data_IF_576104398819
#
_entry.id   IF_576104398819
#
_cell.length_a   1.000
_cell.length_b   1.000
_cell.length_c   1.000
_cell.angle_alpha   90.00
_cell.angle_beta   90.00
_cell.angle_gamma   90.00
#
_symmetry.space_group_name_H-M   'P 1'
#
loop_
_entity.id
_entity.type
_entity.pdbx_description
1 polymer ?
#
# COMPACT_ATOMS: atom_id res chain seq x y z
N UNK A 1 -27.00 28.57 -80.61
CA UNK A 1 -26.50 30.03 -79.47
C UNK A 1 -27.00 29.78 -78.09
N UNK A 2 -27.04 29.05 -77.89
CA UNK A 2 -27.97 29.20 -76.36
C UNK A 2 -26.80 28.47 -75.14
N UNK A 3 -25.88 27.66 -75.29
CA UNK A 3 -25.01 26.85 -74.44
C UNK A 3 -23.63 27.69 -74.07
N UNK A 4 -22.94 28.35 -74.70
CA UNK A 4 -22.13 29.22 -74.30
C UNK A 4 -22.49 30.19 -73.02
N UNK A 5 -23.71 30.88 -73.58
CA UNK A 5 -23.87 32.33 -72.32
C UNK A 5 -24.12 31.84 -71.42
N UNK A 6 -24.25 30.54 -70.97
CA UNK A 6 -25.03 30.04 -69.43
C UNK A 6 -23.91 29.76 -68.88
N UNK A 7 -22.53 29.32 -69.62
CA UNK A 7 -21.47 29.17 -69.17
C UNK A 7 -20.71 30.24 -68.26
N UNK A 8 -20.47 31.21 -69.26
CA UNK A 8 -20.09 32.80 -68.78
C UNK A 8 -20.54 32.86 -67.41
N UNK A 9 -21.69 33.16 -67.73
CA UNK A 9 -22.66 33.66 -66.52
C UNK A 9 -22.40 32.64 -65.37
N UNK A 10 -22.14 31.25 -65.24
CA UNK A 10 -22.06 30.33 -64.13
C UNK A 10 -20.16 30.95 -64.00
N UNK A 11 -19.20 30.74 -64.86
CA UNK A 11 -17.81 31.15 -64.58
C UNK A 11 -18.06 32.35 -63.67
N UNK A 12 -18.64 33.44 -64.12
CA UNK A 12 -19.02 34.46 -63.61
C UNK A 12 -19.53 34.74 -62.55
N UNK A 13 -20.04 33.73 -62.34
CA UNK A 13 -21.26 33.23 -60.36
C UNK A 13 -19.73 32.90 -59.61
N UNK A 14 -19.00 32.09 -60.30
CA UNK A 14 -18.14 31.43 -59.53
C UNK A 14 -17.12 32.22 -58.70
N UNK A 15 -16.46 33.24 -59.50
CA UNK A 15 -15.30 34.51 -59.26
C UNK A 15 -15.67 35.44 -58.43
N UNK A 16 -17.15 35.67 -58.37
CA UNK A 16 -18.22 36.69 -57.25
C UNK A 16 -18.58 36.17 -56.03
N UNK A 17 -17.98 34.53 -55.64
CA UNK A 17 -17.47 34.57 -54.37
C UNK A 17 -16.54 35.31 -53.88
N UNK A 18 -16.68 36.63 -54.33
CA UNK A 18 -15.62 37.44 -53.35
C UNK A 18 -15.04 37.05 -52.16
N UNK A 19 -13.96 36.62 -51.86
CA UNK A 19 -13.71 36.90 -49.91
C UNK A 19 -14.38 37.90 -49.41
N UNK A 20 -15.18 37.57 -48.63
CA UNK A 20 -15.85 38.89 -47.97
C UNK A 20 -14.70 38.25 -47.11
N UNK A 21 -13.91 38.70 -47.32
CA UNK A 21 -12.91 39.20 -45.93
C UNK A 21 -13.54 39.51 -44.40
N UNK A 22 -14.14 38.66 -44.04
CA UNK A 22 -14.76 39.56 -42.46
C UNK A 22 -13.99 39.60 -41.42
N UNK A 23 -13.98 40.88 -41.46
CA UNK A 23 -13.14 41.55 -40.53
C UNK A 23 -12.68 40.96 -39.41
N UNK A 24 -11.57 40.29 -39.34
CA UNK A 24 -11.52 39.53 -37.97
C UNK A 24 -11.81 40.36 -36.77
N UNK A 25 -12.55 39.54 -36.14
CA UNK A 25 -12.62 40.43 -34.80
C UNK A 25 -12.47 40.13 -34.05
N UNK A 26 -11.65 40.61 -32.76
CA UNK A 26 -11.03 39.73 -31.70
C UNK A 26 -12.07 40.07 -30.07
N UNK A 27 -13.21 40.73 -30.79
CA UNK A 27 -14.12 41.24 -29.36
C UNK A 27 -14.62 40.07 -28.80
N UNK A 28 -14.83 38.63 -29.83
CA UNK A 28 -15.28 37.40 -28.78
C UNK A 28 -14.14 36.69 -27.72
N UNK A 29 -12.72 36.38 -29.00
CA UNK A 29 -11.63 35.99 -28.22
C UNK A 29 -10.85 36.72 -27.04
N UNK A 30 -10.72 38.27 -26.92
CA UNK A 30 -11.18 38.90 -25.68
C UNK A 30 -12.29 38.86 -24.51
N UNK A 31 -13.00 38.84 -24.55
CA UNK A 31 -14.01 38.12 -23.84
C UNK A 31 -13.83 36.60 -23.50
N UNK A 32 -13.39 35.56 -23.92
CA UNK A 32 -13.14 34.29 -24.11
C UNK A 32 -11.73 34.08 -23.05
N UNK A 33 -10.82 34.93 -23.59
CA UNK A 33 -9.32 34.95 -22.50
C UNK A 33 -9.97 35.70 -21.13
N UNK A 34 -10.32 37.22 -20.84
CA UNK A 34 -10.81 37.57 -19.98
C UNK A 34 -11.71 36.42 -18.71
N UNK A 35 -12.46 35.62 -19.38
CA UNK A 35 -13.28 34.40 -18.77
C UNK A 35 -12.18 33.37 -18.00
N UNK A 36 -10.51 33.46 -18.32
CA UNK A 36 -9.82 32.73 -18.25
C UNK A 36 -8.91 33.57 -17.57
N UNK A 37 -8.59 34.88 -17.65
CA UNK A 37 -8.05 35.55 -16.70
C UNK A 37 -8.85 37.06 -16.37
N UNK A 38 -9.51 37.60 -15.40
CA UNK A 38 -10.26 38.57 -15.23
C UNK A 38 -9.37 39.86 -14.98
N UNK A 39 -9.78 40.74 -15.88
CA UNK A 39 -8.92 42.05 -14.97
C UNK A 39 -7.77 42.43 -16.25
N UNK A 40 -7.10 41.42 -17.33
CA UNK A 40 -6.36 41.91 -17.86
C UNK A 40 -6.86 42.43 -18.96
N UNK A 41 -5.85 43.89 -19.35
CA UNK A 41 -6.39 45.17 -20.01
C UNK A 41 -5.51 44.99 -21.65
N UNK A 42 -4.14 44.17 -21.49
CA UNK A 42 -3.32 44.22 -22.65
C UNK A 42 -3.60 43.45 -23.97
N UNK A 43 -5.20 42.84 -24.13
CA UNK A 43 -5.64 41.95 -24.84
C UNK A 43 -5.75 42.36 -26.09
N UNK A 44 -5.71 42.27 -27.53
CA UNK A 44 -5.93 43.04 -29.05
C UNK A 44 -7.54 43.41 -28.96
N UNK A 45 -7.62 44.58 -29.04
CA UNK A 45 -8.78 44.85 -30.01
C UNK A 45 -9.32 44.67 -31.04
N UNK A 46 -8.04 44.54 -31.66
CA UNK A 46 -8.14 44.88 -33.46
C UNK A 46 -7.37 43.11 -33.34
N UNK A 47 -6.72 42.70 -34.95
CA UNK A 47 -6.35 41.68 -35.43
C UNK A 47 -4.83 42.46 -35.44
N UNK A 48 -3.91 41.44 -35.00
CA UNK A 48 -2.44 42.01 -34.75
C UNK A 48 -1.52 41.05 -35.65
N UNK A 49 -0.13 41.19 -36.00
CA UNK A 49 0.52 40.54 -36.55
C UNK A 49 1.14 39.46 -35.71
N UNK A 50 1.44 38.26 -35.91
CA UNK A 50 1.60 36.89 -35.09
C UNK A 50 3.10 37.00 -34.89
N UNK A 51 3.80 37.59 -35.58
CA UNK A 51 5.39 37.58 -35.92
C UNK A 51 6.08 36.60 -34.69
N UNK A 52 5.25 37.52 -33.39
CA UNK A 52 6.33 37.45 -31.85
C UNK A 52 5.94 35.96 -31.71
N UNK A 53 4.03 34.89 -31.92
CA UNK A 53 3.96 33.50 -31.67
C UNK A 53 5.18 32.91 -31.94
N UNK A 54 5.37 31.92 -30.61
CA UNK A 54 5.94 30.98 -30.84
C UNK A 54 5.39 29.33 -30.96
N UNK A 55 4.22 28.97 -30.71
CA UNK A 55 3.29 28.14 -31.19
C UNK A 55 2.34 28.19 -32.21
N UNK A 56 1.56 29.27 -32.10
CA UNK A 56 0.18 29.83 -33.24
C UNK A 56 0.66 30.28 -33.87
N UNK A 57 1.70 30.00 -34.49
CA UNK A 57 2.97 30.42 -35.74
C UNK A 57 1.57 30.78 -36.83
N UNK A 58 1.29 31.62 -37.31
CA UNK A 58 0.07 32.11 -38.70
C UNK A 58 0.78 33.32 -39.06
N UNK A 59 0.78 33.16 -40.63
CA UNK A 59 1.02 33.92 -41.39
C UNK A 59 0.09 35.25 -41.72
N UNK A 60 -1.40 34.75 -40.95
CA UNK A 60 -2.42 36.41 -41.30
C UNK A 60 -2.56 37.02 -39.53
N UNK A 61 -2.90 37.81 -39.66
CA UNK A 61 -3.31 38.78 -38.42
C UNK A 61 -4.19 37.31 -37.54
N UNK A 62 -3.62 37.63 -36.56
CA UNK A 62 -4.29 36.82 -35.27
C UNK A 62 -4.88 38.08 -33.86
N UNK A 63 -5.47 37.12 -33.62
CA UNK A 63 -6.12 37.49 -32.29
C UNK A 63 -5.28 37.92 -30.88
N UNK A 64 -4.40 37.21 -30.68
CA UNK A 64 -3.51 36.95 -29.89
C UNK A 64 -1.80 37.58 -29.93
N UNK A 65 -1.43 37.84 -28.68
CA UNK A 65 -0.26 38.61 -28.58
C UNK A 65 0.38 37.20 -27.70
N UNK A 66 1.86 37.33 -27.89
CA UNK A 66 2.93 36.70 -27.08
C UNK A 66 2.54 36.75 -25.14
N UNK A 67 1.88 37.58 -24.54
CA UNK A 67 1.52 37.18 -23.03
C UNK A 67 -0.04 36.36 -23.17
N UNK A 68 -0.31 36.46 -24.20
CA UNK A 68 -1.78 35.43 -24.28
C UNK A 68 -1.25 34.28 -24.08
N UNK A 69 -0.44 33.85 -25.14
CA UNK A 69 0.55 32.61 -25.65
C UNK A 69 0.78 31.57 -24.52
N UNK A 70 1.47 32.96 -23.76
CA UNK A 70 2.18 32.61 -22.24
C UNK A 70 1.28 31.46 -21.46
N UNK A 71 -0.02 32.29 -21.54
CA UNK A 71 -1.21 32.50 -20.24
C UNK A 71 -1.98 31.08 -20.57
N UNK A 72 -1.92 31.23 -21.47
CA UNK A 72 -2.46 30.11 -22.01
C UNK A 72 -1.68 28.78 -22.12
N UNK A 73 -0.96 28.77 -22.49
CA UNK A 73 0.15 27.45 -22.14
C UNK A 73 0.25 27.03 -20.94
N UNK A 74 -0.01 28.16 -19.59
CA UNK A 74 0.20 28.14 -18.18
C UNK A 74 -1.61 27.48 -17.89
N UNK A 75 -2.44 28.28 -18.63
CA UNK A 75 -4.05 27.49 -17.94
C UNK A 75 -3.76 25.93 -18.75
N UNK A 76 -3.64 25.63 -19.79
CA UNK A 76 -3.16 24.28 -20.33
C UNK A 76 -2.50 23.47 -19.66
N UNK A 77 -1.75 23.64 -19.22
CA UNK A 77 -0.96 22.86 -18.31
C UNK A 77 -1.47 22.34 -16.94
N UNK A 78 -2.49 23.73 -16.72
CA UNK A 78 -2.99 23.47 -15.27
C UNK A 78 -4.54 22.64 -15.83
N UNK A 79 -4.88 22.47 -16.45
CA UNK A 79 -6.26 22.14 -17.00
C UNK A 79 -5.90 20.87 -17.19
N UNK A 80 -4.66 19.85 -17.70
CA UNK A 80 -4.03 18.90 -17.76
C UNK A 80 -4.50 18.21 -16.48
N UNK A 81 -3.31 18.87 -15.54
CA UNK A 81 -2.98 18.31 -14.51
C UNK A 81 -4.34 17.94 -13.74
N UNK A 82 -5.77 19.04 -13.91
CA UNK A 82 -6.94 19.18 -13.19
C UNK A 82 -7.24 17.77 -13.78
N UNK A 83 -7.44 17.50 -15.08
CA UNK A 83 -8.12 16.48 -15.69
C UNK A 83 -7.29 15.21 -15.33
N UNK A 84 -6.28 14.75 -15.05
CA UNK A 84 -5.47 13.75 -14.38
C UNK A 84 -6.44 13.03 -12.88
N UNK A 85 -6.02 14.78 -12.02
CA UNK A 85 -6.39 14.09 -10.85
C UNK A 85 -8.49 13.77 -11.01
N UNK A 86 -9.38 14.42 -11.74
CA UNK A 86 -10.40 14.22 -11.89
C UNK A 86 -10.76 12.71 -12.10
N UNK A 87 -9.84 12.28 -13.15
CA UNK A 87 -10.15 11.03 -13.86
C UNK A 87 -9.63 10.20 -12.79
N UNK A 88 -8.27 9.90 -11.99
CA UNK A 88 -7.95 9.48 -11.19
C UNK A 88 -8.78 9.10 -9.75
N UNK A 89 -9.73 10.10 -9.54
CA UNK A 89 -9.75 10.48 -8.18
C UNK A 89 -11.31 9.10 -7.77
N UNK A 90 -11.73 8.75 -8.62
CA UNK A 90 -12.61 7.72 -7.98
C UNK A 90 -11.54 6.02 -7.89
N UNK A 91 -11.11 6.10 -8.39
CA UNK A 91 -10.00 4.63 -8.57
C UNK A 91 -9.28 5.08 -7.01
N UNK A 92 -8.82 6.29 -6.96
CA UNK A 92 -8.13 6.35 -5.56
C UNK A 92 -8.26 6.28 -4.64
N UNK A 93 -9.80 6.69 -4.53
CA UNK A 93 -11.03 6.80 -3.42
C UNK A 93 -11.34 5.22 -3.17
N UNK A 94 -11.81 4.34 -4.66
CA UNK A 94 -11.73 3.01 -4.16
C UNK A 94 -10.32 2.65 -3.58
N UNK A 95 -9.59 2.47 -3.80
CA UNK A 95 -8.23 1.43 -3.09
C UNK A 95 -8.29 2.08 -1.50
N UNK A 96 -8.30 3.61 -1.33
CA UNK A 96 -8.09 4.06 -0.06
C UNK A 96 -8.99 3.40 0.97
N UNK A 97 -10.26 3.33 0.34
CA UNK A 97 -11.54 2.97 1.10
C UNK A 97 -11.08 1.46 1.08
N UNK A 98 -11.25 0.35 0.24
CA UNK A 98 -10.76 -0.58 0.34
C UNK A 98 -9.81 -1.25 1.28
N UNK A 99 -8.46 -0.82 1.30
CA UNK A 99 -7.72 -1.01 2.46
C UNK A 99 -8.12 -0.67 3.66
N UNK A 100 -8.61 0.53 3.66
CA UNK A 100 -9.16 0.72 4.84
C UNK A 100 -10.04 -0.12 5.83
N UNK A 101 -10.78 -0.53 4.94
CA UNK A 101 -12.45 -1.63 5.23
C UNK A 101 -11.16 -2.84 5.37
N UNK A 102 -10.53 -3.55 4.55
CA UNK A 102 -9.76 -4.69 4.97
C UNK A 102 -8.78 -4.68 6.32
N UNK A 103 -8.37 -3.44 6.53
CA UNK A 103 -7.81 -2.90 7.83
C UNK A 103 -8.71 -2.76 9.08
N UNK A 104 -9.28 -2.61 9.06
CA UNK A 104 -10.95 -2.75 10.26
C UNK A 104 -11.61 -4.36 10.06
N UNK A 105 -11.61 -4.35 9.18
CA UNK A 105 -12.07 -6.32 9.21
C UNK A 105 -10.75 -6.90 10.00
N UNK A 106 -9.85 -6.80 9.56
CA UNK A 106 -8.65 -8.06 10.29
C UNK A 106 -8.71 -7.87 11.79
N UNK A 107 -8.85 -6.94 11.89
CA UNK A 107 -8.28 -6.18 13.61
C UNK A 107 -9.92 -7.03 14.19
N UNK A 108 -10.36 -6.96 13.80
CA UNK A 108 -12.07 -7.41 14.14
C UNK A 108 -11.85 -8.53 14.32
N UNK A 109 -11.47 -9.10 13.37
CA UNK A 109 -11.33 -11.11 13.18
C UNK A 109 -10.46 -11.13 14.50
N UNK A 110 -8.84 -10.58 14.63
CA UNK A 110 -8.17 -10.55 15.43
C UNK A 110 -8.60 -10.60 16.98
N UNK A 111 -9.47 -8.91 17.22
CA UNK A 111 -10.30 -9.31 18.49
C UNK A 111 -11.67 -10.46 18.84
N UNK A 112 -12.24 -10.79 18.02
CA UNK A 112 -12.77 -11.69 18.38
C UNK A 112 -11.91 -13.11 18.67
N UNK A 113 -10.95 -13.44 17.88
CA UNK A 113 -10.27 -14.65 17.57
C UNK A 113 -9.58 -14.67 19.42
N UNK A 114 -8.90 -13.10 19.35
CA UNK A 114 -8.24 -13.01 21.06
C UNK A 114 -10.06 -13.50 22.10
N UNK A 115 -10.58 -13.09 22.06
CA UNK A 115 -12.11 -13.02 22.67
C UNK A 115 -12.33 -14.30 23.13
N UNK A 116 -12.87 -15.37 21.98
CA UNK A 116 -12.62 -16.76 22.42
C UNK A 116 -12.21 -17.15 22.52
N UNK A 117 -10.49 -17.18 22.29
CA UNK A 117 -9.33 -18.13 22.85
C UNK A 117 -9.24 -17.54 24.72
N UNK A 118 -9.82 -16.42 24.69
CA UNK A 118 -9.21 -15.79 26.26
C UNK A 118 -10.67 -16.57 26.79
N UNK A 119 -12.22 -17.06 26.56
CA UNK A 119 -13.40 -16.93 26.76
C UNK A 119 -13.26 -18.70 27.06
N UNK A 120 -12.23 -19.81 26.15
CA UNK A 120 -12.13 -21.41 26.22
C UNK A 120 -11.16 -21.00 27.22
N UNK A 121 -10.13 -20.37 27.67
CA UNK A 121 -9.67 -20.92 28.72
C UNK A 121 -10.47 -20.73 30.50
N UNK A 122 -10.99 -19.21 30.32
CA UNK A 122 -11.99 -19.25 31.44
C UNK A 122 -12.71 -20.11 31.65
N UNK A 123 -13.68 -21.34 30.31
CA UNK A 123 -15.06 -21.95 30.66
C UNK A 123 -13.81 -23.26 30.83
N UNK A 124 -12.86 -23.49 30.23
CA UNK A 124 -12.40 -25.17 30.40
C UNK A 124 -10.99 -25.28 31.00
N UNK A 125 -10.57 -24.27 31.28
CA UNK A 125 -8.93 -23.94 32.46
C UNK A 125 -8.97 -23.34 33.36
N UNK A 126 -10.16 -22.86 34.08
CA UNK A 126 -10.36 -22.05 35.09
C UNK A 126 -9.02 -21.27 36.01
N UNK A 127 -8.61 -22.40 36.57
CA UNK A 127 -7.38 -22.44 37.41
C UNK A 127 -6.13 -21.59 36.70
N UNK A 128 -6.04 -21.91 35.33
CA UNK A 128 -4.72 -21.48 34.65
C UNK A 128 -5.09 -19.98 33.55
N UNK A 129 -6.25 -19.74 33.75
CA UNK A 129 -7.57 -18.83 32.82
C UNK A 129 -6.21 -17.64 32.76
N UNK A 130 -6.28 -16.83 33.99
CA UNK A 130 -5.32 -15.28 34.25
C UNK A 130 -4.04 -15.68 33.43
N UNK A 131 -3.58 -16.18 34.15
CA UNK A 131 -2.05 -16.62 33.34
C UNK A 131 -1.97 -16.44 31.79
N UNK A 132 -2.99 -17.44 31.57
CA UNK A 132 -2.87 -17.98 29.91
C UNK A 132 -3.79 -16.42 29.28
N UNK A 133 -4.99 -15.46 29.43
CA UNK A 133 -4.49 -14.69 29.21
C UNK A 133 -4.07 -13.89 28.74
N UNK A 134 -2.86 -13.63 29.43
CA UNK A 134 -1.61 -12.30 29.15
C UNK A 134 -0.75 -12.93 27.90
N UNK A 135 -0.81 -14.38 27.96
CA UNK A 135 0.23 -15.26 26.80
C UNK A 135 -0.93 -14.79 25.26
N UNK A 136 -2.45 -15.17 25.86
CA UNK A 136 -2.94 -14.70 24.16
C UNK A 136 -3.10 -13.57 23.98
N UNK A 137 -2.96 -12.68 24.89
CA UNK A 137 -2.99 -11.24 24.52
C UNK A 137 -1.63 -11.08 23.80
N UNK A 138 -0.36 -11.48 24.37
CA UNK A 138 0.82 -10.89 23.65
C UNK A 138 0.76 -11.52 22.40
N UNK A 139 0.27 -12.89 22.38
CA UNK A 139 0.26 -13.43 20.89
C UNK A 139 -0.52 -12.66 19.37
N UNK A 140 -1.79 -12.36 20.25
CA UNK A 140 -2.91 -11.25 19.23
C UNK A 140 -2.33 -10.08 18.85
N UNK A 141 -1.36 -9.84 20.00
CA UNK A 141 -1.19 -8.08 19.87
C UNK A 141 0.38 -8.48 18.69
N UNK A 142 0.99 -9.78 18.91
CA UNK A 142 2.19 -9.80 17.61
C UNK A 142 1.41 -9.96 16.29
N UNK A 143 0.65 -11.26 16.12
CA UNK A 143 -0.30 -11.10 14.98
C UNK A 143 -0.71 -9.76 14.38
N UNK A 144 -1.16 -9.08 15.04
CA UNK A 144 -1.59 -7.10 14.37
C UNK A 144 -0.59 -6.81 14.45
N UNK A 145 0.84 -6.65 14.76
CA UNK A 145 2.04 -5.94 14.56
C UNK A 145 2.12 -6.52 13.60
N UNK A 146 2.26 -7.89 12.96
CA UNK A 146 2.89 -8.54 11.82
C UNK A 146 2.51 -8.04 10.60
N UNK A 147 0.82 -8.04 10.88
CA UNK A 147 0.26 -7.64 9.58
C UNK A 147 0.20 -6.08 9.03
N UNK A 148 0.44 -5.25 10.20
CA UNK A 148 0.85 -3.91 10.18
C UNK A 148 1.96 -3.51 9.68
N UNK A 149 3.09 -4.59 9.51
CA UNK A 149 4.19 -4.25 8.95
C UNK A 149 5.43 -4.63 9.72
N UNK A 150 5.17 -4.95 11.32
CA UNK A 150 6.48 -5.64 12.29
C UNK A 150 7.01 -6.73 11.47
N UNK A 151 8.45 -6.60 11.84
CA UNK A 151 9.79 -7.86 11.17
C UNK A 151 9.28 -9.02 11.95
N UNK A 152 8.09 -9.45 12.96
CA UNK A 152 8.31 -10.55 13.77
C UNK A 152 8.22 -12.27 12.98
N UNK A 153 8.60 -12.86 13.31
CA UNK A 153 8.43 -13.91 13.01
C UNK A 153 7.22 -14.65 13.40
N UNK A 154 6.84 -15.45 12.65
CA UNK A 154 5.28 -16.22 13.13
C UNK A 154 5.96 -17.32 13.96
N UNK A 155 6.74 -18.04 13.38
CA UNK A 155 7.39 -19.10 14.14
C UNK A 155 7.74 -18.89 15.80
N UNK A 156 8.34 -17.63 15.90
CA UNK A 156 8.98 -17.35 17.62
C UNK A 156 7.89 -16.76 18.23
N UNK A 157 6.55 -15.85 17.65
CA UNK A 157 5.48 -15.74 18.45
C UNK A 157 4.47 -17.01 18.88
N UNK A 158 4.25 -17.65 18.06
CA UNK A 158 3.69 -19.04 18.66
C UNK A 158 4.47 -19.62 19.56
N UNK A 159 5.87 -20.01 18.96
CA UNK A 159 6.55 -20.91 20.35
C UNK A 159 6.45 -20.10 21.70
N UNK A 160 6.81 -18.78 21.91
CA UNK A 160 6.71 -18.07 22.64
C UNK A 160 5.53 -17.95 23.50
N UNK A 161 4.43 -18.31 22.85
CA UNK A 161 3.17 -18.70 23.50
C UNK A 161 3.17 -19.91 24.04
N UNK A 162 3.70 -20.59 23.40
CA UNK A 162 4.14 -22.67 23.78
C UNK A 162 4.61 -22.50 25.22
N UNK A 163 5.95 -22.02 25.30
CA UNK A 163 7.03 -21.84 26.31
C UNK A 163 6.42 -21.47 27.08
N UNK A 164 5.31 -20.25 27.15
CA UNK A 164 5.31 -19.55 28.53
C UNK A 164 3.95 -20.18 28.64
N UNK A 165 2.74 -20.94 28.13
CA UNK A 165 2.06 -21.56 28.34
C UNK A 165 2.37 -22.89 29.40
N UNK A 166 3.25 -24.02 29.09
CA UNK A 166 3.90 -24.69 29.30
C UNK A 166 4.34 -25.14 30.93
N UNK A 167 5.32 -23.96 31.34
CA UNK A 167 5.30 -24.17 32.71
C UNK A 167 4.18 -24.10 33.98
N UNK A 168 3.42 -23.34 33.36
CA UNK A 168 1.90 -23.06 34.30
C UNK A 168 1.03 -24.41 33.92
N UNK A 169 0.95 -25.10 33.30
CA UNK A 169 0.10 -26.13 32.57
C UNK A 169 0.99 -27.29 33.84
N UNK A 170 2.21 -27.60 33.76
CA UNK A 170 3.19 -28.13 34.72
C UNK A 170 3.07 -27.85 36.12
N UNK A 171 2.60 -26.76 36.42
CA UNK A 171 2.61 -26.19 37.67
C UNK A 171 1.33 -26.82 38.60
N UNK A 172 0.34 -26.84 37.24
CA UNK A 172 -1.21 -27.28 37.75
C UNK A 172 -1.00 -28.80 37.62
N UNK A 173 -0.19 -29.65 36.93
CA UNK A 173 -0.80 -31.08 37.11
C UNK A 173 0.22 -31.85 37.54
N UNK A 174 1.25 -31.36 37.76
CA UNK A 174 2.51 -32.40 38.13
C UNK A 174 3.06 -31.91 40.04
N UNK A 175 2.85 -30.61 40.26
CA UNK A 175 3.00 -29.87 41.42
C UNK A 175 2.08 -29.12 42.40
N UNK A 176 0.67 -29.31 42.06
CA UNK A 176 -0.61 -28.64 42.70
C UNK A 176 -0.16 -28.24 43.47
N UNK A 177 0.24 -26.66 44.24
CA UNK A 177 0.73 -25.61 44.94
C UNK A 177 2.33 -25.35 45.11
N UNK A 178 2.77 -25.81 44.29
CA UNK A 178 4.24 -25.30 44.20
C UNK A 178 4.81 -24.54 43.02
N UNK A 179 5.02 -23.35 43.25
CA UNK A 179 5.00 -22.35 42.48
C UNK A 179 6.82 -22.45 41.66
N UNK A 180 6.38 -22.13 40.44
CA UNK A 180 7.36 -22.09 39.42
C UNK A 180 8.47 -21.41 40.01
N UNK A 181 9.74 -21.61 39.84
CA UNK A 181 10.36 -20.56 40.28
C UNK A 181 11.10 -20.65 39.00
N UNK A 182 12.16 -19.40 39.28
CA UNK A 182 12.49 -19.01 37.13
C UNK A 182 13.40 -19.51 36.48
N UNK A 183 14.13 -20.31 37.68
CA UNK A 183 15.28 -21.26 37.08
C UNK A 183 14.41 -22.86 36.41
N UNK A 184 13.17 -23.14 37.37
CA UNK A 184 12.78 -24.25 36.75
C UNK A 184 11.75 -23.94 35.49
N UNK A 185 11.27 -22.73 35.39
CA UNK A 185 10.66 -22.27 33.95
C UNK A 185 11.51 -22.28 32.60
N UNK A 186 12.69 -21.96 32.91
CA UNK A 186 13.76 -22.22 31.79
C UNK A 186 13.84 -23.44 31.12
N UNK A 187 14.15 -24.25 32.40
CA UNK A 187 14.24 -25.78 32.31
C UNK A 187 12.74 -26.45 31.42
N UNK A 188 11.60 -25.95 31.80
CA UNK A 188 10.83 -26.14 31.41
C UNK A 188 10.17 -26.28 30.08
N UNK A 189 10.41 -24.90 29.90
CA UNK A 189 10.79 -23.98 28.31
C UNK A 189 11.49 -25.64 27.28
N UNK A 190 13.22 -25.82 27.72
CA UNK A 190 13.61 -26.14 26.69
C UNK A 190 13.38 -27.52 26.91
N UNK A 191 12.29 -28.35 28.00
CA UNK A 191 11.93 -29.78 27.98
C UNK A 191 10.78 -29.76 26.98
N UNK A 192 9.86 -28.54 27.41
CA UNK A 192 8.80 -28.63 26.49
C UNK A 192 9.13 -28.79 24.84
N UNK A 193 10.18 -28.69 24.36
CA UNK A 193 10.82 -28.65 22.62
C UNK A 193 11.35 -30.21 22.74
N UNK A 194 11.98 -30.98 23.72
CA UNK A 194 12.56 -32.30 23.12
C UNK A 194 11.46 -33.57 23.50
N UNK A 195 11.16 -33.19 24.46
CA UNK A 195 9.45 -33.89 24.82
C UNK A 195 8.50 -33.92 24.21
N UNK A 196 8.38 -32.94 23.03
CA UNK A 196 7.21 -32.42 21.74
C UNK A 196 6.19 -32.49 22.90
N UNK A 197 6.19 -31.73 24.05
CA UNK A 197 5.12 -31.92 24.86
C UNK A 197 3.62 -31.75 24.58
N UNK A 198 3.52 -30.99 23.18
CA UNK A 198 1.62 -30.35 23.02
C UNK A 198 1.77 -31.16 21.45
N UNK A 199 2.00 -32.36 21.35
CA UNK A 199 2.74 -33.06 20.18
C UNK A 199 2.79 -32.20 18.56
N UNK A 200 1.55 -32.66 17.80
CA UNK A 200 1.84 -32.08 16.35
C UNK A 200 1.22 -30.47 16.14
N UNK A 201 0.61 -29.77 17.60
CA UNK A 201 -0.39 -28.32 17.17
C UNK A 201 0.43 -27.12 16.98
N UNK A 202 1.46 -27.35 18.06
CA UNK A 202 2.62 -25.94 17.94
C UNK A 202 2.71 -26.02 16.16
N UNK A 203 3.17 -27.05 15.55
CA UNK A 203 3.89 -26.98 14.21
C UNK A 203 2.31 -26.78 13.00
N UNK A 204 1.44 -26.91 13.80
CA UNK A 204 0.20 -26.68 12.87
C UNK A 204 -0.40 -25.46 12.65
N UNK A 205 -0.33 -24.80 14.37
CA UNK A 205 -0.07 -23.30 14.35
C UNK A 205 0.31 -22.51 13.88
N UNK A 206 1.64 -22.93 13.72
CA UNK A 206 2.73 -21.82 13.32
C UNK A 206 2.52 -21.99 11.40
N UNK A 207 2.14 -23.14 11.08
CA UNK A 207 1.87 -23.57 9.13
C UNK A 207 0.59 -22.49 9.26
N UNK A 208 -0.73 -22.70 10.18
CA UNK A 208 -1.82 -22.12 9.64
C UNK A 208 -1.39 -20.55 9.69
N UNK A 209 -1.24 -20.03 10.67
CA UNK A 209 -0.89 -18.89 10.93
C UNK A 209 0.12 -18.12 10.02
N UNK A 210 1.00 -18.61 9.68
CA UNK A 210 1.95 -18.18 9.31
C UNK A 210 1.33 -17.88 7.25
N UNK A 211 0.86 -19.37 6.59
CA UNK A 211 0.32 -18.83 5.09
C UNK A 211 -0.68 -17.50 5.54
N UNK A 212 -1.50 -17.65 6.39
CA UNK A 212 -2.48 -16.71 6.29
C UNK A 212 -1.87 -15.84 6.67
N UNK A 213 -1.32 -14.90 7.43
CA UNK A 213 -0.71 -13.67 8.10
C UNK A 213 0.07 -13.21 6.47
N UNK A 214 1.12 -14.28 6.30
CA UNK A 214 1.81 -13.70 4.63
C UNK A 214 0.56 -13.26 3.80
N UNK A 215 -0.96 -14.05 3.08
CA UNK A 215 -1.58 -13.70 2.47
C UNK A 215 -2.01 -12.33 2.19
N UNK A 216 -2.75 -12.12 3.82
CA UNK A 216 -3.28 -10.86 4.37
C UNK A 216 -2.17 -9.92 4.54
N UNK A 217 -1.04 -9.80 4.81
CA UNK A 217 0.00 -8.78 4.84
C UNK A 217 0.08 -8.85 3.38
N UNK A 218 0.98 -9.37 2.48
CA UNK A 218 1.31 -9.36 1.09
C UNK A 218 -0.10 -8.52 0.44
N UNK A 219 -1.88 -8.29 0.65
CA UNK A 219 -2.65 -7.74 0.45
C UNK A 219 -2.92 -6.60 0.86
N UNK A 220 -2.30 -6.33 2.08
CA UNK A 220 -2.20 -4.83 2.61
C UNK A 220 -1.28 -4.00 2.31
N UNK A 221 -0.04 -4.68 1.54
CA UNK A 221 1.19 -3.63 1.03
C UNK A 221 0.73 -3.49 -0.60
N UNK A 222 0.09 -5.13 -1.11
CA UNK A 222 -0.60 -4.54 -2.43
C UNK A 222 -1.31 -3.32 -2.82
N UNK A 223 -2.48 -3.28 -2.06
CA UNK A 223 -3.32 -1.75 -1.90
C UNK A 223 -2.26 -0.89 -1.35
N UNK A 224 -1.90 -0.94 -0.30
CA UNK A 224 -0.97 0.72 -0.32
C UNK A 224 0.35 0.92 -1.33
N UNK A 225 0.82 0.12 -1.76
CA UNK A 225 1.51 -0.37 -3.33
C UNK A 225 0.70 0.44 -3.98
N UNK A 226 -0.12 0.52 -4.24
CA UNK A 226 -1.61 0.75 -5.35
C UNK A 226 -1.21 2.32 -5.04
N UNK A 227 -2.10 2.42 -3.80
CA UNK A 227 -2.20 4.07 -3.61
C UNK A 227 -0.95 4.70 -3.95
N UNK A 228 0.47 4.33 -3.33
CA UNK A 228 1.09 5.33 -3.67
C UNK A 228 1.53 5.63 -5.34
N UNK A 229 1.39 4.40 -6.08
CA UNK A 229 1.08 4.55 -7.69
C UNK A 229 0.65 6.10 -7.87
N UNK A 230 -0.77 5.67 -7.29
CA UNK A 230 -1.94 6.57 -7.95
C UNK A 230 -1.28 7.90 -7.31
N UNK A 231 -1.12 7.75 -6.62
CA UNK A 231 -0.90 9.24 -5.50
C UNK A 231 0.25 9.66 -6.67
N UNK A 232 1.32 9.11 -6.99
CA UNK A 232 2.63 9.71 -7.76
C UNK A 232 2.30 9.85 -9.02
N UNK A 233 1.08 9.10 -9.78
CA UNK A 233 1.15 9.45 -11.06
C UNK A 233 -0.48 10.91 -11.15
N UNK A 234 -0.82 11.11 -9.73
CA UNK A 234 -1.96 12.65 -9.74
C UNK A 234 -1.09 13.32 -9.70
N UNK A 235 -0.03 13.22 -9.15
CA UNK A 235 0.94 14.78 -8.84
C UNK A 235 1.61 14.84 -10.13
N UNK A 236 2.00 13.84 -11.28
CA UNK A 236 2.54 14.34 -12.58
C UNK A 236 2.57 15.54 -12.91
N UNK A 237 3.86 15.98 -13.34
CA UNK A 237 3.81 17.18 -13.72
C UNK A 237 4.02 17.40 -15.16
N UNK A 238 2.93 18.40 -15.46
CA UNK A 238 2.92 18.24 -17.40
C UNK A 238 4.22 19.30 -17.71
N UNK A 239 4.84 18.74 -18.73
CA UNK A 239 6.00 19.13 -19.09
C UNK A 239 6.06 20.64 -19.67
N UNK A 240 6.99 21.37 -20.53
CA UNK A 240 6.84 22.58 -21.32
C UNK A 240 6.31 22.35 -22.37
N UNK A 241 6.90 21.18 -23.12
CA UNK A 241 6.74 20.57 -24.45
C UNK A 241 5.00 20.23 -24.84
N UNK A 242 4.49 19.36 -23.95
CA UNK A 242 4.00 19.27 -23.73
C UNK A 242 2.49 20.01 -23.50
N UNK A 243 2.66 21.74 -22.39
CA UNK A 243 2.24 22.50 -22.72
C UNK A 243 1.75 23.27 -23.89
N UNK A 244 3.04 23.30 -24.64
CA UNK A 244 2.96 23.98 -25.82
C UNK A 244 2.08 23.19 -26.73
N UNK A 245 1.97 21.61 -26.96
CA UNK A 245 1.06 21.26 -27.73
C UNK A 245 0.22 20.86 -27.24
N UNK A 246 -0.17 21.43 -26.10
CA UNK A 246 -2.22 21.20 -25.15
C UNK A 246 -2.92 22.41 -25.66
N UNK A 247 -1.84 23.40 -25.93
CA UNK A 247 -1.85 24.84 -25.86
C UNK A 247 -2.48 24.83 -27.61
N UNK A 248 -1.85 24.75 -28.44
CA UNK A 248 -1.50 24.63 -29.74
C UNK A 248 -3.42 24.22 -29.83
N UNK A 249 -3.73 22.75 -29.66
CA UNK A 249 -4.95 21.77 -29.56
C UNK A 249 -5.83 22.71 -29.05
N UNK A 250 -6.05 23.25 -27.66
CA UNK A 250 -7.15 23.65 -27.08
C UNK A 250 -7.16 25.59 -27.68
N UNK A 251 -6.07 26.17 -27.93
CA UNK A 251 -6.17 27.89 -28.36
C UNK A 251 -5.58 28.38 -29.47
N UNK A 252 -5.12 27.47 -30.32
CA UNK A 252 -4.75 28.20 -31.54
C UNK A 252 -6.01 28.83 -32.83
N UNK A 253 -6.64 27.95 -32.31
CA UNK A 253 -8.04 28.21 -33.01
C UNK A 253 -8.53 29.64 -32.72
N UNK A 254 -8.62 29.58 -31.31
CA UNK A 254 -9.04 31.42 -30.72
C UNK A 254 -8.10 32.21 -31.01
N UNK A 255 -7.05 31.86 -31.50
CA UNK A 255 -5.80 32.98 -32.25
C UNK A 255 -6.08 33.49 -33.14
N UNK A 256 -6.87 32.41 -34.23
CA UNK A 256 -7.38 33.06 -35.83
C UNK A 256 -9.04 33.39 -35.36
N UNK A 257 -9.48 33.78 -34.69
CA UNK A 257 -11.05 34.06 -34.21
C UNK A 257 -11.88 32.89 -34.29
N UNK A 258 -11.43 31.50 -33.89
CA UNK A 258 -12.45 30.67 -34.19
C UNK A 258 -12.28 29.43 -32.71
N UNK A 259 -13.45 30.22 -31.69
CA UNK A 259 -14.05 29.51 -30.69
C UNK A 259 -14.50 28.16 -30.60
N UNK A 260 -15.18 27.86 -31.56
CA UNK A 260 -16.05 26.52 -31.67
C UNK A 260 -15.56 25.85 -31.94
N UNK A 261 -14.40 25.83 -32.69
CA UNK A 261 -13.77 24.68 -33.26
C UNK A 261 -12.89 23.90 -32.40
N UNK A 262 -13.52 22.69 -32.46
CA UNK A 262 -12.81 21.31 -31.68
C UNK A 262 -11.18 21.09 -32.27
N UNK A 263 -10.49 20.22 -31.41
CA UNK A 263 -9.71 19.32 -31.95
C UNK A 263 -10.17 17.69 -32.42
N UNK A 264 -9.84 18.06 -33.97
CA UNK A 264 -10.07 16.14 -34.66
C UNK A 264 -9.38 15.19 -33.04
N UNK A 265 -10.65 14.28 -33.31
CA UNK A 265 -10.23 13.04 -32.23
C UNK A 265 -8.61 12.47 -32.36
N UNK A 266 -8.29 12.00 -33.69
CA UNK A 266 -6.93 11.70 -34.07
C UNK A 266 -5.96 12.45 -33.03
N UNK A 267 -5.70 13.67 -33.66
CA UNK A 267 -5.10 15.01 -33.26
C UNK A 267 -5.45 14.75 -31.89
N UNK A 268 -6.08 14.67 -30.91
CA UNK A 268 -6.19 14.51 -29.68
C UNK A 268 -5.74 13.83 -28.79
N UNK A 269 -5.96 12.97 -29.47
CA UNK A 269 -5.17 11.31 -29.51
C UNK A 269 -3.86 11.15 -29.05
N UNK A 270 -3.27 11.86 -30.83
CA UNK A 270 -1.88 11.87 -30.58
C UNK A 270 -0.97 12.74 -29.37
N UNK A 271 -2.02 13.57 -28.90
CA UNK A 271 -1.46 15.40 -28.25
C UNK A 271 -1.22 14.13 -26.83
N UNK A 272 -2.41 13.66 -26.55
CA UNK A 272 -2.63 13.01 -25.31
C UNK A 272 -1.31 11.97 -24.50
N UNK A 273 -1.21 10.99 -25.77
CA UNK A 273 -0.41 10.01 -26.09
C UNK A 273 0.72 10.28 -25.87
N UNK A 274 1.42 11.67 -26.53
CA UNK A 274 2.75 12.34 -26.00
C UNK A 274 3.03 12.96 -24.55
N UNK A 275 2.01 13.53 -24.33
CA UNK A 275 1.55 13.96 -23.29
C UNK A 275 1.67 13.64 -21.99
N UNK A 276 1.54 11.87 -21.92
CA UNK A 276 0.97 11.01 -20.96
C UNK A 276 1.98 10.06 -20.58
N UNK A 277 3.17 9.99 -21.96
CA UNK A 277 4.11 9.08 -21.90
C UNK A 277 4.31 8.05 -20.40
N UNK A 278 4.87 9.14 -20.28
CA UNK A 278 4.85 8.32 -18.20
C UNK A 278 4.01 7.71 -17.33
N UNK A 279 2.49 8.23 -17.86
CA UNK A 279 1.43 7.15 -17.15
C UNK A 279 1.38 5.73 -17.97
N UNK A 280 1.81 6.05 -19.21
CA UNK A 280 1.61 4.99 -20.55
C UNK A 280 2.67 4.07 -20.44
N UNK A 281 3.80 4.43 -19.78
CA UNK A 281 5.14 3.57 -19.11
C UNK A 281 4.43 2.75 -18.49
N UNK A 282 3.76 2.83 -17.35
CA UNK A 282 3.03 2.32 -16.05
C UNK A 282 1.72 1.03 -16.68
N UNK A 283 1.37 1.85 -17.53
CA UNK A 283 0.11 0.82 -17.69
C UNK A 283 0.25 -0.60 -17.95
N UNK A 284 1.19 -1.18 -18.30
CA UNK A 284 1.62 -2.42 -18.58
C UNK A 284 1.69 -3.39 -17.03
N UNK A 285 2.59 -2.49 -16.37
CA UNK A 285 2.87 -2.94 -14.89
C UNK A 285 1.40 -2.97 -14.27
N UNK A 286 0.48 -1.92 -14.58
CA UNK A 286 -0.87 -1.55 -13.66
C UNK A 286 -1.44 -2.70 -13.78
N UNK A 287 -1.46 -3.21 -15.20
CA UNK A 287 -2.47 -4.33 -15.26
C UNK A 287 -2.00 -5.62 -15.03
N UNK A 288 -0.95 -5.63 -15.20
CA UNK A 288 -0.22 -7.22 -14.60
C UNK A 288 -0.27 -6.72 -12.62
N UNK A 289 -0.05 -5.92 -12.31
CA UNK A 289 -0.35 -5.27 -10.91
C UNK A 289 -2.21 -5.98 -9.77
N UNK A 290 -2.92 -5.38 -11.41
CA UNK A 290 -4.56 -5.66 -10.86
C UNK A 290 -4.99 -7.29 -11.17
N UNK A 291 -4.27 -7.89 -11.64
CA UNK A 291 -4.43 -9.27 -12.45
C UNK A 291 -4.20 -10.16 -10.70
N UNK A 292 -2.51 -9.76 -10.81
CA UNK A 292 -1.91 -10.10 -9.10
C UNK A 292 -2.88 -10.08 -8.39
N UNK A 293 -2.76 -8.97 -7.96
CA UNK A 293 -3.98 -8.96 -6.86
C UNK A 293 -5.26 -9.66 -6.82
N UNK A 294 -6.28 -9.62 -7.91
CA UNK A 294 -7.24 -10.33 -8.65
C UNK A 294 -6.87 -12.14 -8.00
N UNK A 295 -5.76 -12.76 -8.81
CA UNK A 295 -5.52 -13.99 -8.39
C UNK A 295 -4.99 -14.32 -6.51
N UNK A 296 -4.26 -12.97 -5.93
CA UNK A 296 -3.80 -12.63 -4.43
C UNK A 296 -5.28 -13.38 -3.60
N UNK A 297 -6.37 -12.60 -3.85
CA UNK A 297 -7.54 -12.76 -3.80
C UNK A 297 -8.12 -13.98 -3.42
N UNK A 298 -7.89 -14.35 -4.58
CA UNK A 298 -8.25 -15.97 -5.10
C UNK A 298 -7.54 -16.74 -3.75
N UNK A 299 -6.67 -16.51 -3.72
CA UNK A 299 -6.06 -17.86 -3.27
C UNK A 299 -6.19 -17.37 -1.61
N UNK A 300 -6.45 -15.87 -0.99
CA UNK A 300 -6.79 -15.54 0.15
C UNK A 300 -7.71 -16.36 0.76
N UNK A 301 -8.61 -16.53 -0.51
CA UNK A 301 -9.72 -17.85 0.03
C UNK A 301 -9.78 -19.33 -0.02
N UNK A 302 -10.31 -19.65 1.19
CA UNK A 302 -9.62 -21.16 1.62
C UNK A 302 -9.56 -21.46 3.23
N UNK A 303 -8.71 -22.43 3.00
CA UNK A 303 -8.33 -23.16 4.59
C UNK A 303 -7.43 -22.31 5.28
N UNK A 304 -6.50 -21.38 4.48
CA UNK A 304 -5.76 -20.59 5.24
C UNK A 304 -6.29 -19.10 5.73
N UNK A 305 -7.74 -18.78 5.13
CA UNK A 305 -8.45 -17.41 4.99
C UNK A 305 -8.27 -17.26 6.41
N UNK A 306 -7.87 -16.03 6.53
CA UNK A 306 -7.57 -15.30 8.04
C UNK A 306 -8.71 -15.42 8.48
N UNK A 307 -9.67 -14.80 8.62
CA UNK A 307 -11.02 -15.41 9.73
C UNK A 307 -11.22 -16.91 10.01
N UNK A 308 -11.03 -17.87 9.18
CA UNK A 308 -11.54 -18.84 9.73
C UNK A 308 -9.62 -19.47 10.22
N UNK A 309 -8.52 -19.34 9.81
CA UNK A 309 -7.63 -19.91 10.80
C UNK A 309 -7.37 -19.11 12.48
N UNK A 310 -7.92 -17.86 12.46
CA UNK A 310 -7.75 -17.17 13.80
C UNK A 310 -9.16 -17.07 14.57
N UNK A 311 -10.30 -17.69 14.32
CA UNK A 311 -11.49 -17.97 14.98
C UNK A 311 -11.46 -19.29 15.40
N UNK A 312 -10.51 -20.22 14.83
CA UNK A 312 -10.00 -21.31 14.99
C UNK A 312 -9.19 -21.95 15.84
N UNK A 313 -8.47 -20.98 16.17
CA UNK A 313 -7.21 -21.20 16.69
C UNK A 313 -7.63 -21.40 18.24
N UNK A 314 -8.27 -21.20 19.01
CA UNK A 314 -8.68 -21.27 20.23
C UNK A 314 -9.24 -23.09 20.14
N UNK A 315 -9.22 -23.73 19.16
CA UNK A 315 -9.65 -25.13 18.96
C UNK A 315 -8.59 -25.82 19.58
N UNK A 316 -7.61 -25.08 18.10
CA UNK A 316 -5.88 -25.92 18.28
C UNK A 316 -5.57 -25.65 19.57
N UNK A 317 -6.00 -24.76 20.30
CA UNK A 317 -4.79 -24.43 21.32
C UNK A 317 -5.41 -25.30 23.02
N UNK A 318 -6.75 -25.47 22.58
CA UNK A 318 -7.14 -26.74 23.57
C UNK A 318 -7.07 -28.09 23.28
N UNK A 319 -6.89 -28.51 22.04
CA UNK A 319 -6.49 -29.92 21.74
C UNK A 319 -4.97 -29.96 21.82
N UNK A 320 -4.48 -29.08 22.01
CA UNK A 320 -2.96 -29.39 22.37
C UNK A 320 -2.72 -28.99 23.98
N UNK A 321 -3.99 -28.58 24.96
CA UNK A 321 -3.96 -28.58 25.76
C UNK A 321 -4.32 -30.12 26.70
N UNK A 322 -5.19 -30.35 26.07
CA UNK A 322 -5.65 -31.75 26.07
C UNK A 322 -4.36 -33.25 25.84
N UNK A 323 -3.86 -32.40 24.68
CA UNK A 323 -2.61 -33.70 24.10
C UNK A 323 -2.15 -33.87 25.49
N UNK A 324 -1.48 -32.59 26.13
CA UNK A 324 -0.65 -32.62 27.75
C UNK A 324 -0.76 -33.13 28.40
N UNK A 325 -2.45 -32.91 28.94
CA UNK A 325 -3.03 -33.72 29.73
C UNK A 325 -3.31 -35.60 29.50
N UNK A 326 -3.70 -35.75 28.47
CA UNK A 326 -3.51 -37.20 28.59
C UNK A 326 -2.36 -37.92 28.36
N UNK A 327 -1.20 -37.33 27.86
CA UNK A 327 -0.07 -37.73 27.98
C UNK A 327 1.03 -37.62 29.27
N UNK A 328 0.23 -36.63 30.45
CA UNK A 328 0.99 -36.00 31.19
C UNK A 328 1.79 -37.25 32.14
N UNK A 329 1.41 -38.40 32.48
CA UNK A 329 2.35 -39.58 32.72
C UNK A 329 3.69 -39.59 32.74
N UNK A 330 3.81 -39.80 31.16
CA UNK A 330 4.98 -39.79 30.56
C UNK A 330 5.79 -39.24 30.24
N UNK A 331 5.07 -37.66 30.15
CA UNK A 331 5.76 -36.47 30.45
C UNK A 331 6.64 -35.87 31.93
N UNK A 332 5.74 -35.93 32.47
CA UNK A 332 5.85 -35.61 33.46
C UNK A 332 7.29 -36.64 34.14
N UNK A 333 7.69 -38.06 33.95
CA UNK A 333 8.93 -38.59 34.07
C UNK A 333 9.71 -38.22 33.47
N UNK A 334 9.70 -37.91 32.41
CA UNK A 334 10.80 -37.50 31.04
C UNK A 334 11.16 -36.21 31.54
N UNK A 335 10.22 -35.11 31.57
CA UNK A 335 10.79 -34.10 32.84
C UNK A 335 11.61 -34.21 34.14
N UNK A 336 11.24 -35.09 34.84
CA UNK A 336 11.53 -35.16 36.17
C UNK A 336 12.99 -34.95 36.05
N UNK A 337 13.36 -36.54 35.08
CA UNK A 337 14.71 -36.71 34.45
C UNK A 337 15.77 -35.18 34.35
N UNK A 338 14.83 -34.11 33.14
CA UNK A 338 15.60 -33.35 32.69
C UNK A 338 16.09 -32.77 33.21
N UNK A 339 14.62 -31.77 34.29
CA UNK A 339 14.88 -30.57 34.82
C UNK A 339 14.94 -31.15 36.46
N UNK A 340 15.32 -31.83 36.77
CA UNK A 340 15.16 -32.55 38.30
C UNK A 340 16.79 -31.96 38.55
N UNK A 341 16.47 -30.97 39.88
CA UNK A 341 17.74 -30.12 40.95
C UNK A 341 18.62 -31.46 41.08
N UNK A 342 19.56 -31.37 40.43
CA UNK A 342 21.37 -31.88 40.38
C UNK A 342 21.03 -31.50 41.49
N UNK A 343 21.69 -32.83 42.83
CA UNK A 343 22.61 -32.49 43.87
C UNK A 343 23.58 -32.65 43.80
N UNK A 344 25.00 -31.50 42.50
CA UNK A 344 25.93 -31.47 42.38
C UNK A 344 26.17 -30.28 42.35
N UNK A 345 26.29 -29.08 43.03
CA UNK A 345 27.25 -28.48 43.47
C UNK A 345 28.49 -29.00 44.33
N UNK A 346 29.20 -30.01 43.10
CA UNK A 346 30.16 -30.02 43.95
C UNK A 346 31.32 -28.91 43.70
N UNK A 347 31.69 -27.91 44.70
CA UNK A 347 32.82 -27.15 44.52
C UNK A 347 33.43 -27.62 43.11
N UNK A 348 33.26 -26.71 42.25
CA UNK A 348 35.15 -26.90 41.13
C UNK A 348 35.44 -25.37 41.56
N UNK A 349 35.86 -24.96 42.82
CA UNK A 349 36.98 -24.38 42.96
C UNK A 349 38.34 -24.96 42.23
N UNK A 350 38.22 -24.69 40.91
CA UNK A 350 39.53 -25.30 40.38
C UNK A 350 40.77 -24.45 41.14
N UNK A 351 41.58 -25.48 41.68
CA UNK A 351 43.04 -24.98 41.62
C UNK A 351 43.95 -24.08 40.61
N UNK A 352 43.66 -23.10 40.52
CA UNK A 352 45.00 -22.26 39.51
C UNK A 352 45.71 -21.73 40.26
N UNK A 353 47.11 -22.40 40.23
CA UNK A 353 48.30 -21.74 41.01
C UNK A 353 49.51 -21.97 39.49
N UNK A 354 49.87 -20.22 38.91
CA UNK A 354 50.78 -19.83 38.61
C UNK A 354 50.81 -19.25 37.62
N UNK A 355 51.12 -17.76 36.97
CA UNK A 355 52.34 -17.17 37.68
C UNK A 355 51.97 -15.75 37.03
N UNK A 356 52.33 -14.28 38.03
CA UNK A 356 52.48 -13.44 36.76
C UNK A 356 53.80 -12.98 38.18
N UNK A 357 55.05 -12.89 37.14
CA UNK A 357 56.17 -12.19 37.76
C UNK A 357 56.42 -10.49 37.40
N UNK A 358 56.49 -9.97 37.86
CA UNK A 358 57.47 -9.08 38.27
C UNK A 358 57.59 -7.88 37.62
N UNK A 359 57.35 -6.74 37.93
CA UNK A 359 58.30 -5.89 38.04
C UNK A 359 58.54 -4.68 39.09
N UNK A 360 59.36 -4.06 39.46
CA UNK A 360 60.28 -3.59 40.84
C UNK A 360 59.90 -2.78 41.10
N UNK A 361 59.59 -2.27 42.77
CA UNK A 361 60.51 -1.39 43.54
C UNK A 361 60.17 0.54 43.25
N UNK A 362 59.35 0.93 44.12
CA UNK A 362 59.92 1.49 45.23
C UNK A 362 59.20 2.69 46.14
N UNK A 363 59.23 2.53 47.23
CA UNK A 363 59.47 3.52 48.74
C UNK A 363 59.17 3.47 50.11
N UNK A 364 59.53 3.10 50.95
CA UNK A 364 59.23 3.60 52.45
C UNK A 364 58.66 3.17 53.25
N UNK A 365 59.11 2.57 54.37
CA UNK A 365 59.68 3.45 55.05
C UNK A 365 60.42 2.01 56.37
#
# INVERSE_FOLDING_TARGET
MGAFSLALLLAAGLVAVAATKGQLSCKEVRASFQSLQPGVRWVPESPVSGTDLQVCITKTPTCCNRRMEERYQSVSRLNMEQLLQTASAKLKFLIIQNAAIFQEAFEMVIRHARNYTNTMFKTHYQNISSKAMKFVGELFTDISLYLLGSDINVNDMVNEFFDSLFPVLYSHYLNPGVHVTVENAECLRLARVDTNAFGQYPKTVMTQVSKSLQASRAFLQALNLGIEVINTTDYLKINKDCGRTLMKMWYCSHCQGVLEAKPCAGYCGSTMRTCLVGVVEIDTHWDEYILSIERHTREMYGIYDLENVLLNLFSLIRDAVLHVEKNWAKLSTSINKLCSPSKQRISRSVHNKREFFINKKKKKK
#
